data_IF_199871093971
#
_entry.id   IF_199871093971
#
_cell.length_a   1.000
_cell.length_b   1.000
_cell.length_c   1.000
_cell.angle_alpha   90.00
_cell.angle_beta   90.00
_cell.angle_gamma   90.00
#
_symmetry.space_group_name_H-M   'P 1'
#
loop_
_entity.id
_entity.type
_entity.pdbx_description
1 polymer ?
#
# COMPACT_ATOMS: atom_id res chain seq x y z
N UNK A 1 -34.51 45.49 12.16
CA UNK A 1 -33.41 44.84 11.91
C UNK A 1 -32.77 43.63 12.33
N UNK A 2 -32.78 42.84 11.89
CA UNK A 2 -32.89 41.28 11.81
C UNK A 2 -32.14 40.68 10.89
N UNK A 3 -31.32 40.65 10.29
CA UNK A 3 -30.27 39.57 9.00
C UNK A 3 -28.97 39.75 8.57
N UNK A 4 -28.10 39.93 9.25
CA UNK A 4 -26.64 39.36 9.28
C UNK A 4 -25.76 38.42 10.11
N UNK A 5 -25.97 37.17 10.17
CA UNK A 5 -25.50 36.19 10.75
C UNK A 5 -24.72 35.02 10.64
N UNK A 6 -25.66 34.75 9.17
CA UNK A 6 -25.92 33.51 8.75
C UNK A 6 -24.60 32.68 7.57
N UNK A 7 -24.30 34.25 6.71
CA UNK A 7 -23.40 34.19 5.80
C UNK A 7 -21.92 33.95 6.27
N UNK A 8 -21.53 34.17 7.19
CA UNK A 8 -19.72 34.32 7.93
C UNK A 8 -19.49 32.97 8.44
N UNK A 9 -19.89 32.26 9.15
CA UNK A 9 -19.78 31.05 9.52
C UNK A 9 -19.54 30.28 8.75
N UNK A 10 -20.59 29.87 7.30
CA UNK A 10 -20.25 29.25 6.38
C UNK A 10 -18.96 29.59 5.27
N UNK A 11 -18.75 30.69 5.14
CA UNK A 11 -17.62 31.03 4.32
C UNK A 11 -16.30 30.96 5.32
N UNK A 12 -16.14 31.34 6.08
CA UNK A 12 -15.15 30.53 7.46
C UNK A 12 -14.57 29.16 7.55
N UNK A 13 -15.99 28.76 7.29
CA UNK A 13 -16.15 26.81 7.62
C UNK A 13 -15.11 26.52 6.08
N UNK A 14 -15.91 27.33 4.79
CA UNK A 14 -15.48 27.07 3.43
C UNK A 14 -13.90 27.02 3.17
N UNK A 15 -13.41 28.21 3.80
CA UNK A 15 -12.16 29.18 4.01
C UNK A 15 -10.86 28.10 4.68
N UNK A 16 -11.67 27.05 5.86
CA UNK A 16 -10.82 26.34 6.80
C UNK A 16 -10.73 24.90 6.05
N UNK A 17 -12.02 24.53 5.35
CA UNK A 17 -12.21 23.23 4.70
C UNK A 17 -11.55 23.20 3.39
N UNK A 18 -11.28 23.58 2.59
CA UNK A 18 -10.89 24.12 1.07
C UNK A 18 -9.10 23.81 1.08
N UNK A 19 -8.32 24.04 2.21
CA UNK A 19 -6.84 24.37 2.15
C UNK A 19 -6.79 23.10 2.92
N UNK A 20 -7.92 22.24 4.02
CA UNK A 20 -7.54 21.24 4.66
C UNK A 20 -7.16 20.16 3.80
N UNK A 21 -8.56 19.89 2.86
CA UNK A 21 -9.05 19.32 2.10
C UNK A 21 -8.14 18.79 0.48
N UNK A 22 -7.83 20.38 0.33
CA UNK A 22 -6.44 20.44 -0.86
C UNK A 22 -5.18 19.86 -0.15
N UNK A 23 -4.39 20.09 1.03
CA UNK A 23 -3.66 19.26 1.75
C UNK A 23 -3.60 18.20 2.05
N UNK A 24 -4.84 17.38 2.48
CA UNK A 24 -5.06 16.06 1.91
C UNK A 24 -5.60 15.25 0.84
N UNK A 25 -5.67 15.93 -0.16
CA UNK A 25 -5.51 15.45 -1.53
C UNK A 25 -4.49 15.82 -2.19
N UNK A 26 -3.35 17.02 -2.06
CA UNK A 26 -2.19 16.84 -2.50
C UNK A 26 -0.90 16.18 -1.62
N UNK A 27 -1.30 16.13 -0.41
CA UNK A 27 -0.69 15.38 0.22
C UNK A 27 -0.33 14.40 -0.10
N UNK A 28 1.05 13.26 -0.27
CA UNK A 28 1.33 11.99 -0.41
C UNK A 28 0.58 11.02 -0.17
N UNK A 29 -0.56 9.95 0.03
CA UNK A 29 -0.29 8.96 0.82
C UNK A 29 0.73 8.75 1.57
N UNK A 30 1.08 8.86 2.66
CA UNK A 30 2.52 8.45 3.37
C UNK A 30 1.88 6.96 3.86
N UNK A 31 1.98 6.20 2.71
CA UNK A 31 2.84 4.90 2.64
C UNK A 31 4.09 5.05 3.28
N UNK A 32 4.39 3.83 4.12
CA UNK A 32 6.17 4.25 4.45
C UNK A 32 6.64 4.34 3.41
N UNK A 33 6.40 4.09 1.99
CA UNK A 33 7.22 4.12 1.11
C UNK A 33 7.68 5.49 0.41
N UNK A 34 6.72 6.99 1.14
CA UNK A 34 6.62 7.95 0.80
C UNK A 34 7.64 9.10 1.81
N UNK A 35 8.26 7.66 2.33
CA UNK A 35 9.74 8.91 2.85
C UNK A 35 11.15 8.50 2.20
N UNK A 36 11.29 9.47 1.18
CA UNK A 36 12.52 9.06 0.67
C UNK A 36 13.17 8.59 -0.08
N UNK A 37 12.89 8.38 -1.29
CA UNK A 37 13.42 7.23 -2.19
C UNK A 37 15.20 6.63 -2.04
N UNK A 38 15.92 7.55 -1.13
CA UNK A 38 17.30 7.46 -0.62
C UNK A 38 17.85 7.54 0.36
N UNK A 39 16.64 7.41 1.77
CA UNK A 39 16.88 7.14 3.12
C UNK A 39 16.95 5.51 3.65
N UNK A 40 17.22 4.43 2.95
CA UNK A 40 17.63 3.61 3.75
C UNK A 40 18.72 3.45 4.55
N UNK A 41 19.39 4.07 4.96
CA UNK A 41 20.47 4.64 5.74
C UNK A 41 20.21 4.82 7.52
N UNK A 42 19.05 5.43 7.45
CA UNK A 42 18.90 5.83 9.12
C UNK A 42 17.71 4.94 9.80
N UNK A 43 16.77 4.13 9.19
CA UNK A 43 15.59 3.77 9.98
C UNK A 43 15.76 2.29 10.61
N UNK A 44 16.64 1.50 9.31
CA UNK A 44 16.79 -0.02 9.64
C UNK A 44 18.00 -1.11 9.41
N UNK A 45 19.29 -1.43 9.81
CA UNK A 45 19.73 -1.97 9.52
C UNK A 45 19.44 -3.22 9.07
N UNK A 46 19.86 -3.53 7.61
CA UNK A 46 19.81 -5.12 6.92
C UNK A 46 20.12 -5.96 8.16
N UNK A 47 19.37 -6.99 8.12
CA UNK A 47 19.83 -8.23 9.02
C UNK A 47 20.92 -8.93 8.56
N UNK A 48 21.57 -9.65 8.87
CA UNK A 48 22.82 -10.69 8.37
C UNK A 48 22.53 -11.76 7.49
N UNK A 49 22.87 -11.70 6.41
CA UNK A 49 22.23 -12.20 4.79
C UNK A 49 22.32 -13.74 4.91
N UNK A 50 23.08 -14.26 5.83
CA UNK A 50 22.89 -15.64 5.90
C UNK A 50 21.40 -16.06 6.68
N UNK A 51 21.37 -15.29 7.85
CA UNK A 51 19.97 -15.48 7.97
C UNK A 51 18.48 -15.08 7.57
N UNK A 52 18.52 -16.06 6.22
CA UNK A 52 17.23 -16.20 5.38
C UNK A 52 15.98 -15.64 5.76
N UNK A 53 15.67 -16.51 7.31
CA UNK A 53 14.52 -15.79 7.72
C UNK A 53 14.06 -14.48 8.23
N UNK A 54 15.09 -14.19 8.89
CA UNK A 54 15.32 -12.49 9.72
C UNK A 54 15.15 -12.16 8.35
N UNK A 55 16.02 -11.71 7.07
CA UNK A 55 15.65 -10.89 5.82
C UNK A 55 14.79 -11.24 5.34
N UNK A 56 14.24 -12.11 4.89
CA UNK A 56 12.85 -12.70 4.35
C UNK A 56 11.69 -11.46 5.30
N UNK A 57 11.40 -11.68 6.80
CA UNK A 57 10.82 -11.06 7.95
C UNK A 57 10.67 -9.36 7.70
N UNK A 58 12.13 -9.26 7.50
CA UNK A 58 12.57 -7.27 7.18
C UNK A 58 12.23 -7.21 5.87
N UNK A 59 12.22 -7.86 4.89
CA UNK A 59 11.35 -7.64 3.40
C UNK A 59 10.31 -7.19 3.77
N UNK A 60 9.41 -8.29 4.55
CA UNK A 60 8.15 -8.08 4.13
C UNK A 60 7.57 -7.17 5.41
N UNK A 61 7.93 -6.47 6.39
CA UNK A 61 7.63 -5.72 7.43
C UNK A 61 8.02 -4.14 6.57
N UNK A 62 8.97 -3.73 5.84
CA UNK A 62 9.33 -2.84 4.89
C UNK A 62 8.81 -2.31 3.78
N UNK A 63 8.40 -3.70 3.59
CA UNK A 63 7.61 -2.89 1.87
C UNK A 63 5.69 -2.53 2.31
N UNK A 64 5.57 -1.86 1.89
CA UNK A 64 4.40 -1.43 1.85
C UNK A 64 3.45 -2.29 0.36
N UNK A 65 4.30 -2.38 -0.34
CA UNK A 65 3.63 -3.38 -1.76
C UNK A 65 4.24 -4.62 -2.73
N UNK A 66 3.60 -5.32 -3.34
CA UNK A 66 4.02 -6.26 -3.95
C UNK A 66 3.50 -6.61 -5.01
N UNK A 67 3.92 -7.87 -5.84
CA UNK A 67 3.66 -8.32 -6.51
C UNK A 67 2.92 -9.19 -6.56
N UNK A 68 1.80 -9.76 -6.49
CA UNK A 68 0.83 -10.93 -6.53
C UNK A 68 -0.07 -11.61 -8.20
N UNK A 69 1.12 -12.69 -7.80
CA UNK A 69 0.66 -13.88 -9.28
C UNK A 69 -0.60 -14.19 -9.02
N UNK A 70 -1.34 -14.89 -9.63
CA UNK A 70 -2.82 -15.57 -9.37
C UNK A 70 -2.78 -16.18 -10.28
N UNK A 71 -3.59 -17.21 -10.84
CA UNK A 71 -3.99 -17.88 -12.12
C UNK A 71 -5.15 -17.68 -12.59
N UNK A 72 -5.00 -16.62 -14.03
CA UNK A 72 -6.45 -15.83 -14.74
C UNK A 72 -7.68 -16.61 -15.17
N UNK A 73 -8.93 -16.47 -14.47
CA UNK A 73 -10.09 -16.38 -14.86
C UNK A 73 -10.97 -16.37 -16.14
N UNK A 74 -10.17 -15.12 -16.40
CA UNK A 74 -10.42 -14.14 -17.42
C UNK A 74 -10.88 -15.13 -19.00
N UNK A 75 -11.56 -14.91 -19.78
CA UNK A 75 -11.69 -15.42 -21.13
C UNK A 75 -10.64 -14.93 -21.93
N UNK A 76 -10.29 -15.74 -22.99
CA UNK A 76 -8.65 -15.23 -23.60
C UNK A 76 -7.36 -15.67 -22.58
N UNK A 77 -7.64 -16.02 -21.52
CA UNK A 77 -6.22 -15.54 -21.04
C UNK A 77 -6.41 -16.90 -20.03
N UNK A 78 -7.81 -17.75 -19.89
CA UNK A 78 -7.42 -18.63 -18.65
C UNK A 78 -6.86 -19.28 -18.69
N UNK A 79 -6.36 -19.86 -17.16
CA UNK A 79 -5.00 -20.86 -16.87
C UNK A 79 -3.58 -20.10 -17.06
N UNK A 80 -3.73 -19.18 -17.42
CA UNK A 80 -2.43 -18.04 -17.34
C UNK A 80 -1.86 -17.09 -16.06
N UNK A 81 -0.60 -17.67 -15.72
CA UNK A 81 -0.01 -16.47 -14.51
C UNK A 81 -0.50 -14.87 -15.05
N UNK A 82 -1.39 -14.26 -13.58
CA UNK A 82 -0.98 -13.06 -14.18
C UNK A 82 -0.59 -12.31 -12.89
N UNK A 83 -0.21 -11.01 -13.28
CA UNK A 83 0.73 -10.28 -11.85
C UNK A 83 -0.13 -9.00 -11.45
N UNK A 84 -0.50 -8.39 -10.29
CA UNK A 84 -1.05 -7.29 -10.21
C UNK A 84 0.21 -6.74 -8.84
N UNK A 85 -0.15 -5.51 -9.00
CA UNK A 85 0.44 -5.00 -8.15
C UNK A 85 -0.80 -4.68 -6.80
N UNK A 86 -0.29 -4.68 -5.36
CA UNK A 86 -0.79 -4.50 -3.99
C UNK A 86 -0.08 -3.75 -2.87
N UNK A 87 -0.79 -3.04 -2.28
CA UNK A 87 -0.48 -2.67 -1.21
C UNK A 87 -0.32 -4.06 0.33
N UNK A 88 0.02 -3.79 0.36
CA UNK A 88 0.22 -5.22 1.92
C UNK A 88 0.81 -4.48 2.89
N UNK A 89 0.47 -4.97 4.03
CA UNK A 89 0.75 -4.47 5.42
C UNK A 89 1.32 -5.87 6.23
N UNK A 90 2.16 -5.95 6.88
CA UNK A 90 2.48 -7.10 8.18
C UNK A 90 2.35 -6.68 9.01
N UNK A 91 1.72 -5.52 9.56
CA UNK A 91 2.20 -4.94 10.71
C UNK A 91 2.58 -3.19 11.13
N UNK A 92 2.75 -2.75 12.22
CA UNK A 92 3.50 -1.64 12.62
C UNK A 92 5.19 -1.49 12.11
N UNK A 93 5.61 -0.84 12.23
CA UNK A 93 7.59 -0.83 12.31
C UNK A 93 8.27 -1.47 13.63
N UNK A 94 8.71 -2.90 13.29
CA UNK A 94 9.36 -3.24 14.21
C UNK A 94 8.34 -4.25 15.00
N UNK A 95 6.99 -4.19 14.88
CA UNK A 95 5.92 -5.35 15.60
C UNK A 95 5.46 -6.36 14.31
N UNK A 96 6.24 -6.39 13.17
CA UNK A 96 5.62 -7.01 11.83
C UNK A 96 5.76 -8.57 12.50
N UNK A 97 4.04 -9.09 12.40
CA UNK A 97 3.73 -10.72 12.22
C UNK A 97 4.46 -11.55 11.50
N UNK A 98 5.10 -10.74 9.86
CA UNK A 98 5.53 -11.39 8.42
C UNK A 98 4.16 -11.95 8.04
N UNK A 99 3.04 -11.66 8.29
CA UNK A 99 2.11 -12.34 7.24
C UNK A 99 1.70 -10.74 6.61
N UNK A 100 1.51 -11.16 4.92
CA UNK A 100 1.39 -10.13 4.52
C UNK A 100 -0.57 -10.06 4.43
N UNK A 101 -0.59 -9.06 5.39
CA UNK A 101 -2.66 -8.41 5.07
C UNK A 101 -2.87 -7.53 3.68
N UNK A 102 -4.15 -8.20 3.10
CA UNK A 102 -4.42 -7.28 1.31
C UNK A 102 -5.71 -6.79 2.17
N UNK A 103 -5.70 -5.64 1.84
CA UNK A 103 -7.25 -4.84 1.41
C UNK A 103 -7.64 -4.70 0.41
N UNK A 104 -8.90 -5.69 -0.12
CA UNK A 104 -8.99 -6.01 -1.62
C UNK A 104 -10.76 -5.62 -1.64
N UNK A 105 -10.84 -5.36 -3.06
CA UNK A 105 -11.72 -5.47 -3.77
C UNK A 105 -12.14 -6.37 -4.59
N UNK A 106 -13.97 -6.89 -4.30
CA UNK A 106 -14.70 -8.04 -4.88
C UNK A 106 -14.45 -7.61 -6.73
N UNK A 107 -14.30 -6.46 -6.96
CA UNK A 107 -13.69 -5.95 -8.62
C UNK A 107 -12.32 -6.25 -8.81
N UNK A 108 -11.92 -6.30 -8.01
CA UNK A 108 -10.23 -6.39 -8.54
C UNK A 108 -10.20 -8.00 -8.87
N UNK A 109 -9.55 -7.83 -10.40
CA UNK A 109 -9.16 -8.96 -11.34
C UNK A 109 -8.83 -10.43 -10.43
N UNK A 110 -7.65 -10.40 -9.45
CA UNK A 110 -6.95 -10.91 -8.72
C UNK A 110 -8.14 -11.87 -7.57
N UNK A 111 -8.83 -10.90 -6.89
CA UNK A 111 -9.92 -11.63 -6.05
C UNK A 111 -10.93 -12.25 -6.93
N UNK A 112 -11.01 -12.56 -8.11
CA UNK A 112 -11.76 -12.74 -8.93
C UNK A 112 -11.34 -14.64 -9.26
N UNK A 113 -10.06 -14.66 -9.94
CA UNK A 113 -8.67 -15.51 -9.70
C UNK A 113 -8.83 -16.15 -8.17
N UNK A 114 -8.95 -15.73 -7.03
CA UNK A 114 -8.72 -16.62 -6.06
C UNK A 114 -9.39 -17.16 -5.52
N UNK A 115 -11.39 -16.53 -5.77
CA UNK A 115 -12.67 -17.32 -5.37
C UNK A 115 -11.94 -18.64 -6.07
N UNK A 116 -11.93 -18.21 -7.44
CA UNK A 116 -11.78 -19.73 -8.36
C UNK A 116 -10.89 -20.52 -7.52
N UNK A 117 -9.28 -20.56 -7.64
CA UNK A 117 -8.65 -21.70 -7.65
C UNK A 117 -7.53 -21.14 -5.74
N UNK A 118 -8.18 -20.17 -5.28
CA UNK A 118 -7.27 -20.42 -3.71
C UNK A 118 -5.70 -20.17 -3.69
N UNK A 119 -5.15 -20.24 -5.00
CA UNK A 119 -3.94 -20.15 -4.91
C UNK A 119 -3.78 -18.58 -5.39
N UNK A 120 -2.64 -18.52 -4.70
CA UNK A 120 -1.38 -17.08 -4.73
C UNK A 120 -0.34 -16.70 -4.23
N UNK A 121 0.68 -16.11 -5.14
CA UNK A 121 1.81 -16.27 -4.42
C UNK A 121 2.37 -14.26 -4.48
N UNK A 122 2.80 -13.76 -3.74
CA UNK A 122 3.12 -12.45 -3.01
C UNK A 122 4.61 -12.95 -3.18
N UNK A 123 5.36 -11.55 -4.26
CA UNK A 123 6.93 -11.15 -3.81
C UNK A 123 6.65 -9.84 -3.46
N UNK A 124 7.12 -9.27 -2.22
CA UNK A 124 7.55 -7.69 -1.88
C UNK A 124 8.76 -8.11 -1.96
N UNK A 125 8.47 -6.41 -2.68
CA UNK A 125 10.07 -6.20 -3.44
C UNK A 125 10.40 -4.98 -2.76
N UNK A 126 11.13 -4.32 -1.58
CA UNK A 126 11.99 -3.78 -0.93
C UNK A 126 12.89 -3.05 -2.47
N UNK A 127 12.58 -1.41 -2.48
CA UNK A 127 12.60 -0.89 -3.78
C UNK A 127 14.22 -1.12 -3.81
N UNK A 128 14.78 -1.60 -4.81
CA UNK A 128 16.12 -1.80 -5.67
C UNK A 128 16.08 -0.69 -6.83
N UNK A 129 17.52 -0.30 -6.90
CA UNK A 129 17.64 0.98 -7.61
C UNK A 129 17.47 -0.19 -9.06
N UNK A 130 16.31 0.37 -9.84
CA UNK A 130 17.12 0.21 -11.69
C UNK A 130 18.60 0.68 -11.50
N UNK A 131 19.17 -0.32 -12.19
CA UNK A 131 20.47 -0.43 -12.79
C UNK A 131 21.12 1.59 -13.13
#
# INVERSE_FOLDING_TARGET
MAGRARGSARAVLAFLLVPALVALLVAPARGRGGRGHGDWGAAEQLPPRENAALVARFVTNVCDWGALATISTQEGVRGRPFADVLSLSDGPPAKGSGVPYFYLSPMQQSVGNLKVSGRGRVAPRAGARAF
#
